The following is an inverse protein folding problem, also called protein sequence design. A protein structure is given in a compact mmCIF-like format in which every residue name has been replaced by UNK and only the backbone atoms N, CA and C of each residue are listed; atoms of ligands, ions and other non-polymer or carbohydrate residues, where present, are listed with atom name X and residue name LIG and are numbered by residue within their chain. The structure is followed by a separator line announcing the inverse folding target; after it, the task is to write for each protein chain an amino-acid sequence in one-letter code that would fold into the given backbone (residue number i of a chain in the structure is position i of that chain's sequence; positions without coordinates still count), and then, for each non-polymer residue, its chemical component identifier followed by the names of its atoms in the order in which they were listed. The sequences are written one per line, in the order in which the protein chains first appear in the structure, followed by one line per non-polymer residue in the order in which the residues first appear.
data_IF_193823339834
#
_entry.id   IF_193823339834
#
_cell.length_a   1.000
_cell.length_b   1.000
_cell.length_c   1.000
_cell.angle_alpha   90.00
_cell.angle_beta   90.00
_cell.angle_gamma   90.00
#
_symmetry.space_group_name_H-M   'P 1'
#
loop_
_entity.id
_entity.type
_entity.pdbx_description
1 polymer ?
#
# COMPACT_ATOMS: atom_id res chain seq x y z
N UNK A 1 17.96 16.36 2.61
CA UNK A 1 18.15 16.52 1.73
C UNK A 1 17.72 15.68 0.43
N UNK A 2 16.99 14.48 0.75
CA UNK A 2 16.39 13.61 0.25
C UNK A 2 15.70 14.18 -0.66
N UNK A 3 14.51 15.03 -0.58
CA UNK A 3 13.61 15.44 -1.10
C UNK A 3 13.85 16.58 -2.35
N UNK A 4 15.49 16.81 -2.43
CA UNK A 4 15.55 17.38 -3.25
C UNK A 4 15.16 17.49 -4.60
N UNK A 5 14.97 16.45 -4.80
CA UNK A 5 15.04 15.65 -6.35
C UNK A 5 13.49 15.19 -6.19
N UNK A 6 12.87 14.82 -5.16
CA UNK A 6 11.08 14.57 -4.77
C UNK A 6 10.40 15.77 -5.50
N UNK A 7 8.97 15.38 -5.84
CA UNK A 7 8.06 15.96 -5.64
C UNK A 7 7.33 15.94 -4.19
N UNK A 8 6.94 16.85 -3.89
CA UNK A 8 5.97 17.25 -2.49
C UNK A 8 5.26 16.49 -2.29
N UNK A 9 5.19 15.78 -1.02
CA UNK A 9 4.13 14.53 -1.05
C UNK A 9 4.60 13.03 -1.35
N UNK A 10 5.83 12.95 -1.95
CA UNK A 10 5.86 11.37 -2.44
C UNK A 10 7.18 11.04 -2.11
N UNK A 11 7.14 9.82 -1.29
CA UNK A 11 8.26 9.76 -1.07
C UNK A 11 8.07 7.93 -1.88
N UNK A 12 9.14 7.63 -2.33
CA UNK A 12 9.89 6.63 -3.11
C UNK A 12 9.65 4.97 -1.80
N UNK A 13 9.52 5.13 -0.96
CA UNK A 13 9.27 4.25 -0.43
C UNK A 13 7.63 3.99 -0.38
N UNK A 14 6.50 4.97 -0.39
CA UNK A 14 5.40 5.03 -0.38
C UNK A 14 4.76 4.58 -1.65
N UNK A 15 5.26 5.43 -2.40
CA UNK A 15 5.43 4.92 -3.86
C UNK A 15 5.07 3.27 -4.32
N UNK A 16 6.34 2.62 -3.97
CA UNK A 16 6.59 1.35 -3.82
C UNK A 16 5.07 0.40 -3.37
N UNK A 17 4.96 0.71 -1.91
CA UNK A 17 3.96 -0.30 -1.44
C UNK A 17 2.52 0.10 -1.71
N UNK A 18 2.38 1.52 -2.43
CA UNK A 18 1.11 1.97 -3.37
C UNK A 18 1.04 0.51 -4.19
N UNK A 19 1.95 0.78 -5.01
CA UNK A 19 2.09 -0.17 -5.97
C UNK A 19 2.04 -1.88 -5.88
N UNK A 20 2.55 -1.87 -5.37
CA UNK A 20 2.45 -3.08 -4.43
C UNK A 20 1.04 -3.62 -4.02
N UNK A 21 0.23 -3.01 -3.28
CA UNK A 21 -0.94 -2.84 -2.67
C UNK A 21 -2.38 -3.58 -3.81
N UNK A 22 -1.59 -2.79 -4.83
CA UNK A 22 -3.07 -2.15 -5.98
C UNK A 22 -2.54 -3.90 -7.05
N UNK A 23 -1.23 -4.30 -7.20
CA UNK A 23 -0.65 -5.53 -7.98
C UNK A 23 -1.65 -6.48 -6.95
N UNK A 24 -1.24 -6.90 -5.59
CA UNK A 24 -1.86 -8.04 -4.82
C UNK A 24 -2.95 -8.20 -4.99
N UNK A 25 -3.48 -6.45 -4.98
CA UNK A 25 -5.16 -6.14 -4.75
C UNK A 25 -5.88 -7.25 -6.13
N UNK A 26 -5.37 -6.36 -6.93
CA UNK A 26 -5.55 -7.46 -8.12
C UNK A 26 -5.54 -8.93 -8.03
N UNK A 27 -4.17 -9.64 -7.86
CA UNK A 27 -4.39 -11.32 -7.85
C UNK A 27 -5.25 -11.94 -6.90
N UNK A 28 -4.93 -11.06 -5.89
CA UNK A 28 -5.92 -11.53 -4.48
C UNK A 28 -8.03 -11.69 -5.23
N UNK A 29 -7.72 -11.18 -6.11
CA UNK A 29 -9.34 -10.77 -6.10
C UNK A 29 -10.04 -9.64 -5.65
N UNK A 30 -9.03 -9.01 -4.51
CA UNK A 30 -9.94 -8.12 -3.40
C UNK A 30 -10.22 -6.50 -3.99
N UNK A 31 -11.69 -6.29 -3.99
CA UNK A 31 -11.89 -5.23 -4.53
C UNK A 31 -11.55 -4.01 -3.74
N UNK A 32 -11.55 -2.78 -4.63
CA UNK A 32 -11.30 -1.99 -3.81
C UNK A 32 -11.69 -1.41 -2.48
N UNK A 33 -13.00 -1.73 -2.47
CA UNK A 33 -13.80 -1.18 -1.53
C UNK A 33 -13.63 -2.30 -0.40
N UNK A 34 -13.43 -3.25 -0.65
CA UNK A 34 -12.91 -4.32 0.32
C UNK A 34 -11.71 -4.26 1.25
N UNK A 35 -11.00 -3.54 0.83
CA UNK A 35 -9.70 -3.37 1.14
C UNK A 35 -9.37 -1.89 1.58
N UNK A 36 -10.15 -1.13 1.32
CA UNK A 36 -10.40 -0.22 2.16
C UNK A 36 -11.25 -0.25 3.27
N UNK A 37 -12.12 -1.06 3.09
CA UNK A 37 -13.02 -1.49 4.69
C UNK A 37 -11.84 -1.82 5.28
N UNK A 38 -11.01 -3.14 4.99
CA UNK A 38 -10.28 -3.55 5.52
C UNK A 38 -9.21 -2.75 6.70
N UNK A 39 -8.55 -2.20 5.80
CA UNK A 39 -7.60 -1.20 6.76
C UNK A 39 -8.28 0.06 7.52
N UNK A 40 -9.42 0.37 7.67
CA UNK A 40 -10.14 1.15 7.85
C UNK A 40 -9.71 2.34 6.92
N UNK A 41 -10.01 2.60 6.17
CA UNK A 41 -9.58 3.97 5.23
C UNK A 41 -10.93 4.14 4.60
N UNK A 42 -10.90 5.62 4.14
CA UNK A 42 -11.97 6.00 3.34
C UNK A 42 -11.50 5.35 1.43
N UNK A 43 -12.46 5.06 0.86
CA UNK A 43 -11.90 4.80 -0.76
C UNK A 43 -10.91 5.89 -0.87
N UNK A 44 -11.23 7.70 -0.72
CA UNK A 44 -10.28 8.39 -1.12
C UNK A 44 -8.72 8.18 -0.45
N UNK A 45 -8.67 7.92 1.09
CA UNK A 45 -7.48 7.64 1.08
C UNK A 45 -7.01 6.41 0.73
N UNK A 46 -7.46 5.40 0.12
CA UNK A 46 -6.86 4.27 0.04
C UNK A 46 -6.13 4.97 -1.49
N UNK A 47 -7.34 5.58 -2.48
CA UNK A 47 -7.03 5.80 -3.77
C UNK A 47 -5.41 6.32 -3.53
N UNK A 48 -5.65 7.33 -2.64
CA UNK A 48 -4.12 8.03 -2.61
C UNK A 48 -2.57 7.11 -1.84
N UNK A 49 -2.94 6.44 -1.18
CA UNK A 49 -2.15 4.94 -0.47
C UNK A 49 -1.56 4.49 -2.02
N UNK A 50 -2.90 4.16 -3.11
CA UNK A 50 -2.34 3.65 -4.12
C UNK A 50 -1.71 4.59 -5.21
N UNK A 51 -1.62 5.64 -5.25
CA UNK A 51 -1.11 6.21 -6.20
C UNK A 51 0.34 7.04 -4.99
N UNK A 52 0.83 6.25 -4.12
CA UNK A 52 2.09 6.69 -3.57
C UNK A 52 2.26 7.94 -2.89
N UNK A 53 0.80 8.46 -3.04
CA UNK A 53 0.79 10.18 -2.23
C UNK A 53 0.52 9.91 -0.48
N UNK A 54 0.08 8.99 0.09
CA UNK A 54 -0.59 9.06 1.67
C UNK A 54 0.69 7.32 2.34
N UNK A 55 1.40 7.67 3.29
CA UNK A 55 2.00 6.67 3.83
C UNK A 55 1.29 5.84 5.08
N UNK A 56 1.46 4.82 4.75
CA UNK A 56 0.61 3.90 6.02
C UNK A 56 1.70 3.46 7.11
N UNK A 57 0.48 3.69 8.42
CA UNK A 57 1.37 3.28 9.65
C UNK A 57 1.71 1.70 9.34
N UNK A 58 1.93 0.91 10.15
CA UNK A 58 2.17 -0.24 10.87
C UNK A 58 1.14 -1.03 10.88
N UNK A 59 0.13 -0.53 11.57
CA UNK A 59 -0.96 -0.79 12.21
C UNK A 59 -2.03 -1.46 10.89
N UNK A 60 -2.24 -0.21 9.76
CA UNK A 60 -2.24 -0.63 8.57
C UNK A 60 -1.74 -1.25 7.40
N UNK A 61 -0.59 -1.36 7.50
CA UNK A 61 0.13 -2.28 6.79
C UNK A 61 0.52 -3.80 6.78
N UNK A 62 -0.44 -3.92 8.37
CA UNK A 62 -0.39 -5.35 8.74
C UNK A 62 -1.99 -5.58 8.21
N UNK A 63 -2.58 -4.57 8.58
CA UNK A 63 -4.25 -4.76 8.44
C UNK A 63 -4.56 -5.60 6.76
N UNK A 64 -3.76 -4.34 5.89
CA UNK A 64 -3.57 -4.83 4.27
C UNK A 64 -2.98 -5.86 3.68
N UNK A 65 -1.91 -6.60 5.17
CA UNK A 65 -1.18 -7.57 4.68
C UNK A 65 -1.85 -8.68 4.75
N UNK A 66 -3.19 -8.71 5.74
CA UNK A 66 -3.22 -9.74 6.19
C UNK A 66 -4.94 -10.19 5.25
N UNK A 67 -5.58 -8.35 5.07
CA UNK A 67 -6.52 -8.66 3.31
C UNK A 67 -6.06 -9.47 2.60
N UNK A 68 -5.29 -9.11 1.90
CA UNK A 68 -4.52 -9.76 0.63
C UNK A 68 -3.83 -11.18 1.12
N UNK A 69 -3.76 -11.83 2.12
CA UNK A 69 -3.21 -13.06 2.59
C UNK A 69 -1.77 -12.59 1.88
N UNK A 70 -0.53 -11.93 2.80
CA UNK A 70 0.57 -11.34 2.48
C UNK A 70 1.36 -11.80 3.47
N UNK A 71 2.51 -12.42 3.66
CA UNK A 71 3.46 -12.04 4.66
C UNK A 71 3.58 -10.27 5.26
N UNK A 72 3.51 -9.47 6.14
CA UNK A 72 3.58 -8.43 6.67
C UNK A 72 4.91 -7.68 5.71
N UNK A 73 6.36 -8.60 5.28
CA UNK A 73 6.99 -8.10 4.46
C UNK A 73 7.15 -7.88 3.36
N UNK A 74 5.66 -8.54 2.39
CA UNK A 74 5.05 -8.35 1.30
C UNK A 74 5.36 -7.08 0.16
N UNK A 75 4.62 -5.90 1.24
CA UNK A 75 4.49 -4.62 0.61
C UNK A 75 5.82 -4.14 0.87
N UNK A 76 7.04 -3.97 1.37
CA UNK A 76 8.31 -3.17 1.74
C UNK A 76 9.40 -4.08 1.29
N UNK A 77 9.26 -5.21 0.54
CA UNK A 77 10.53 -5.82 0.39
C UNK A 77 10.06 -6.27 -1.15
N UNK A 78 11.76 -6.60 -1.79
CA UNK A 78 11.38 -7.01 -3.17
C UNK A 78 11.22 -8.85 -3.09
N UNK A 79 11.73 -9.19 -2.33
CA UNK A 79 11.46 -10.66 -1.92
C UNK A 79 10.20 -10.89 -2.57
N UNK A 80 10.11 -12.38 -2.94
CA UNK A 80 8.76 -13.10 -3.69
C UNK A 80 8.23 -13.33 -2.41
N UNK A 81 6.81 -13.14 -2.76
CA UNK A 81 5.96 -13.32 -1.71
C UNK A 81 4.51 -14.46 -2.00
N UNK A 82 5.11 -15.43 -2.01
CA UNK A 82 4.26 -16.55 -2.73
C UNK A 82 4.98 -17.93 -2.33
#
# INVERSE_FOLDING_TARGET
MGSVLGFPGIDPMDAVVGARIRRWRDRRGVTFDDLAAAIDLTPEALRRVEAGREHLDSAQLDAATRALRLPVWALVSDAPAY
#
